data_IF_910947767264
#
_entry.id   IF_910947767264
#
_cell.length_a   1.000
_cell.length_b   1.000
_cell.length_c   1.000
_cell.angle_alpha   90.00
_cell.angle_beta   90.00
_cell.angle_gamma   90.00
#
_symmetry.space_group_name_H-M   'P 1'
#
loop_
_entity.id
_entity.type
_entity.pdbx_description
1 polymer ?
#
# COMPACT_ATOMS: atom_id res chain seq x y z
N UNK A 1 -16.73 -1.82 2.37
CA UNK A 1 -15.48 -0.86 1.60
C UNK A 1 -15.60 0.30 2.30
N UNK A 2 -14.51 0.00 3.15
CA UNK A 2 -13.94 0.46 4.08
C UNK A 2 -12.68 1.82 3.41
N UNK A 3 -12.83 3.30 3.31
CA UNK A 3 -12.37 4.48 2.40
C UNK A 3 -11.09 4.74 3.67
N UNK A 4 -9.97 4.41 3.40
CA UNK A 4 -8.48 4.92 4.00
C UNK A 4 -8.12 6.60 3.83
N UNK A 5 -8.48 6.94 4.66
CA UNK A 5 -7.81 8.62 4.93
C UNK A 5 -6.48 8.48 5.38
N UNK A 6 -5.95 9.73 5.27
CA UNK A 6 -4.88 10.34 5.63
C UNK A 6 -4.38 10.59 7.00
N UNK A 7 -5.89 10.63 7.53
CA UNK A 7 -5.69 10.52 9.42
C UNK A 7 -5.86 9.10 9.63
N UNK A 8 -6.33 8.32 8.91
CA UNK A 8 -6.19 7.13 9.15
C UNK A 8 -4.87 6.32 9.68
N UNK A 9 -4.01 7.49 10.15
CA UNK A 9 -2.59 6.55 10.46
C UNK A 9 -2.33 5.41 10.78
N UNK A 10 -3.01 4.32 11.66
CA UNK A 10 -2.84 3.30 12.33
C UNK A 10 -3.15 1.68 11.03
N UNK A 11 -4.49 2.26 10.56
CA UNK A 11 -4.86 1.17 9.49
C UNK A 11 -3.86 1.67 8.11
N UNK A 12 -3.42 2.73 8.06
CA UNK A 12 -2.15 2.64 6.59
C UNK A 12 -0.87 1.56 7.37
N UNK A 13 -0.40 2.42 8.56
CA UNK A 13 0.87 1.48 8.53
C UNK A 13 0.56 -0.11 8.33
N UNK A 14 -1.03 -0.54 9.40
CA UNK A 14 -1.38 -2.11 8.98
C UNK A 14 -1.17 -2.37 7.73
N UNK A 15 -2.02 -1.85 7.10
CA UNK A 15 -2.22 -2.12 5.26
C UNK A 15 -0.95 -2.60 4.44
N UNK A 16 0.04 -1.31 5.00
CA UNK A 16 1.38 -1.65 4.68
C UNK A 16 2.17 -2.10 4.30
N UNK A 17 2.58 -2.77 5.88
CA UNK A 17 2.83 -3.73 6.65
C UNK A 17 2.34 -4.96 5.98
N UNK A 18 1.19 -5.02 6.08
CA UNK A 18 0.78 -6.51 5.97
C UNK A 18 0.63 -6.81 4.36
N UNK A 19 0.86 -5.94 3.11
CA UNK A 19 0.62 -5.60 1.99
C UNK A 19 2.40 -6.10 1.37
N UNK A 20 3.21 -5.71 2.11
CA UNK A 20 4.83 -5.58 2.16
C UNK A 20 4.96 -7.68 2.55
N UNK A 21 4.15 -7.84 3.34
CA UNK A 21 4.50 -9.72 4.03
C UNK A 21 4.15 -10.19 2.77
N UNK A 22 2.79 -9.46 2.73
CA UNK A 22 1.93 -10.78 2.18
C UNK A 22 2.01 -11.06 0.50
N UNK A 23 2.86 -9.75 -0.03
CA UNK A 23 2.51 -10.12 -1.57
C UNK A 23 4.44 -9.94 -1.85
N UNK A 24 4.77 -10.84 -2.64
CA UNK A 24 5.79 -10.34 -3.55
C UNK A 24 6.33 -9.65 -4.38
N UNK A 25 6.98 -8.65 -4.66
CA UNK A 25 6.67 -7.21 -5.23
C UNK A 25 7.96 -7.84 -6.05
N UNK A 26 8.04 -7.88 -7.24
CA UNK A 26 9.05 -8.34 -8.35
C UNK A 26 9.87 -7.10 -8.90
N UNK A 27 9.29 -5.86 -8.66
CA UNK A 27 9.76 -4.92 -9.30
C UNK A 27 8.99 -3.57 -8.67
N UNK A 28 9.38 -2.67 -9.10
CA UNK A 28 8.96 -1.15 -8.13
C UNK A 28 7.42 -0.62 -8.99
N UNK A 29 8.11 -0.76 -10.18
CA UNK A 29 6.80 -0.72 -11.36
C UNK A 29 5.40 -1.37 -10.75
N UNK A 30 5.41 -2.63 -10.27
CA UNK A 30 4.67 -3.64 -9.73
C UNK A 30 3.78 -3.09 -8.67
N UNK A 31 4.26 -2.05 -7.87
CA UNK A 31 3.84 -1.63 -6.57
C UNK A 31 2.39 -0.84 -6.68
N UNK A 32 2.17 0.13 -7.70
CA UNK A 32 0.65 0.87 -7.63
C UNK A 32 -0.51 -0.27 -7.94
N UNK A 33 0.06 -1.47 -8.81
CA UNK A 33 -1.23 -2.20 -9.54
C UNK A 33 -1.41 -3.47 -8.62
N UNK A 34 -0.16 -4.04 -7.70
CA UNK A 34 -0.14 -4.96 -6.81
C UNK A 34 -0.91 -4.41 -5.26
N UNK A 35 -0.41 -2.80 -4.91
CA UNK A 35 -1.31 -2.39 -3.77
C UNK A 35 -2.56 -2.20 -4.22
N UNK A 36 -2.53 -1.51 -5.02
CA UNK A 36 -4.23 -1.74 -5.62
C UNK A 36 -5.28 -3.38 -5.09
N UNK A 37 -4.91 -3.97 -6.26
CA UNK A 37 -5.17 -5.34 -5.86
C UNK A 37 -5.42 -6.56 -4.03
N UNK A 38 -4.20 -5.87 -3.34
CA UNK A 38 -4.31 -5.70 -2.10
C UNK A 38 -5.60 -5.19 -1.11
N UNK A 39 -5.38 -4.07 -1.55
CA UNK A 39 -6.78 -3.01 -1.12
C UNK A 39 -8.31 -3.38 -1.53
N UNK A 40 -8.25 -3.84 -2.84
CA UNK A 40 -9.24 -4.68 -3.01
C UNK A 40 -10.17 -6.01 -2.26
N UNK A 41 -8.67 -6.79 -2.42
CA UNK A 41 -9.37 -7.96 -1.53
C UNK A 41 -9.67 -7.99 0.05
N UNK A 42 -8.54 -6.68 0.28
CA UNK A 42 -8.89 -6.49 1.80
C UNK A 42 -10.80 -5.62 2.22
N UNK A 43 -11.05 -5.13 1.10
CA UNK A 43 -12.45 -4.43 0.65
C UNK A 43 -12.09 -3.15 1.64
N UNK A 44 -11.04 -2.47 1.19
CA UNK A 44 -10.31 -1.29 1.14
C UNK A 44 -10.42 -0.31 0.08
N UNK A 45 -9.99 0.84 0.02
CA UNK A 45 -10.17 1.81 -0.69
C UNK A 45 -9.51 3.09 -0.41
N UNK A 46 -8.44 3.61 -1.22
CA UNK A 46 -7.94 4.98 -1.04
C UNK A 46 -8.47 5.96 -2.12
N UNK A 47 -9.26 6.96 -2.02
CA UNK A 47 -9.67 7.78 -3.05
C UNK A 47 -9.32 9.14 -3.29
N UNK A 48 -7.86 9.13 -2.61
CA UNK A 48 -6.80 10.40 -2.76
C UNK A 48 -5.66 10.11 -3.62
N UNK A 49 -5.44 10.31 -4.78
CA UNK A 49 -4.98 10.16 -5.57
C UNK A 49 -3.38 10.48 -4.95
N UNK A 50 -3.47 11.19 -4.92
CA UNK A 50 -1.96 11.83 -3.41
C UNK A 50 -1.54 11.11 -2.50
N UNK A 51 -2.09 10.73 -1.81
CA UNK A 51 -2.30 9.81 -0.58
C UNK A 51 -2.12 8.62 -1.03
N UNK A 52 -2.08 7.54 -2.03
CA UNK A 52 -2.28 6.61 -2.68
C UNK A 52 -0.36 6.64 -3.39
N UNK A 53 -0.33 7.96 -4.32
CA UNK A 53 1.31 8.12 -4.72
C UNK A 53 2.13 7.70 -3.68
N UNK A 54 2.24 8.80 -2.18
CA UNK A 54 2.55 8.99 -1.05
C UNK A 54 2.91 7.18 -0.72
N UNK A 55 2.11 6.66 -0.54
CA UNK A 55 2.12 5.34 0.28
C UNK A 55 2.81 4.08 -0.70
N UNK A 56 2.94 4.26 -2.10
CA UNK A 56 3.85 3.59 -2.94
C UNK A 56 5.12 3.91 -2.81
N UNK A 57 5.21 4.74 -2.75
CA UNK A 57 6.82 5.54 -2.55
C UNK A 57 7.06 4.93 -1.07
N UNK A 58 6.18 4.92 -0.24
CA UNK A 58 6.81 4.86 1.34
C UNK A 58 7.25 3.18 1.41
N UNK A 59 5.85 2.32 0.49
CA UNK A 59 6.51 0.81 -0.37
C UNK A 59 7.46 0.34 -0.66
N UNK A 60 7.96 1.23 -1.49
CA UNK A 60 8.96 1.32 -2.27
C UNK A 60 10.19 1.29 -1.57
N UNK A 61 10.29 2.39 -0.85
CA UNK A 61 11.03 2.78 0.36
C UNK A 61 11.39 1.48 1.58
N UNK A 62 10.00 1.30 1.93
CA UNK A 62 10.47 -0.10 2.84
C UNK A 62 11.26 -1.44 1.85
N UNK A 63 10.44 -1.57 0.95
CA UNK A 63 10.91 -2.76 0.06
C UNK A 63 12.43 -2.55 -0.18
N UNK A 64 13.24 -1.48 -0.75
CA UNK A 64 14.92 -1.60 -0.67
C UNK A 64 15.52 -1.63 0.23
N UNK A 65 14.89 -1.37 1.52
CA UNK A 65 15.68 -1.26 3.07
C UNK A 65 15.55 -2.80 3.30
N UNK A 66 14.82 -3.78 2.40
CA UNK A 66 15.06 -5.42 2.88
C UNK A 66 16.00 -6.01 2.06
N UNK A 67 16.51 -5.76 0.37
CA UNK A 67 17.25 -6.17 -0.03
C UNK A 67 19.19 -6.17 0.67
#
# INVERSE_FOLDING_TARGET
MQIVIREDRGTITIVINEFIVANKVDSKESIPIEFLKYLRKANMKIEDGVLFNELCDLIEKKLIKND
#
